data_IF_849397542633
#
_entry.id   IF_849397542633
#
_cell.length_a   1.000
_cell.length_b   1.000
_cell.length_c   1.000
_cell.angle_alpha   90.00
_cell.angle_beta   90.00
_cell.angle_gamma   90.00
#
_symmetry.space_group_name_H-M   'P 1'
#
loop_
_entity.id
_entity.type
_entity.pdbx_description
1 polymer ?
#
# COMPACT_ATOMS: atom_id res chain seq x y z
N UNK A 1 9.90 -38.04 16.60
CA UNK A 1 8.36 -36.73 16.83
C UNK A 1 7.58 -37.18 15.78
N UNK A 2 6.28 -37.43 15.78
CA UNK A 2 5.26 -38.01 14.48
C UNK A 2 5.07 -36.88 13.78
N UNK A 3 4.93 -37.27 12.54
CA UNK A 3 4.82 -36.41 11.58
C UNK A 3 3.49 -35.74 11.42
N UNK A 4 2.73 -36.19 11.92
CA UNK A 4 1.53 -35.65 12.26
C UNK A 4 1.64 -34.51 13.31
N UNK A 5 2.06 -34.63 14.77
CA UNK A 5 2.11 -33.38 15.29
C UNK A 5 3.18 -32.46 14.88
N UNK A 6 3.58 -32.72 13.83
CA UNK A 6 4.86 -31.31 13.23
C UNK A 6 3.56 -30.92 12.30
N UNK A 7 2.85 -31.37 11.70
CA UNK A 7 1.99 -30.65 10.39
C UNK A 7 0.85 -29.73 11.68
N UNK A 8 0.32 -30.61 12.54
CA UNK A 8 -1.11 -29.77 13.17
C UNK A 8 -0.09 -28.61 14.10
N UNK A 9 0.92 -28.57 14.32
CA UNK A 9 1.70 -27.32 15.14
C UNK A 9 1.80 -26.31 13.90
N UNK A 10 2.36 -26.75 13.10
CA UNK A 10 1.95 -25.76 11.21
C UNK A 10 0.79 -25.38 11.36
N UNK A 11 -0.03 -26.10 11.35
CA UNK A 11 -1.30 -25.52 10.96
C UNK A 11 -2.17 -24.42 12.11
N UNK A 12 -1.95 -24.66 13.56
CA UNK A 12 -1.81 -23.73 14.40
C UNK A 12 -1.07 -22.70 14.61
N UNK A 13 0.07 -22.87 14.11
CA UNK A 13 0.61 -21.31 13.85
C UNK A 13 0.43 -20.11 12.71
N UNK A 14 -0.17 -20.93 11.65
CA UNK A 14 -0.71 -20.24 10.20
C UNK A 14 -1.78 -19.60 11.26
N UNK A 15 -3.03 -20.29 11.72
CA UNK A 15 -3.71 -19.46 12.54
C UNK A 15 -3.61 -18.24 13.24
N UNK A 16 -2.46 -19.18 14.11
CA UNK A 16 -2.13 -17.64 14.95
C UNK A 16 -1.59 -16.85 14.51
N UNK A 17 -0.73 -17.01 13.20
CA UNK A 17 -0.10 -15.56 12.12
C UNK A 17 -1.78 -14.71 11.77
N UNK A 18 -2.42 -15.41 11.44
CA UNK A 18 -3.63 -14.87 10.77
C UNK A 18 -4.42 -13.75 11.77
N UNK A 19 -4.75 -14.62 12.91
CA UNK A 19 -5.53 -13.89 13.90
C UNK A 19 -4.43 -12.69 14.56
N UNK A 20 -3.11 -12.74 14.39
CA UNK A 20 -2.40 -11.52 15.18
C UNK A 20 -2.14 -10.64 13.72
N UNK A 21 -2.05 -10.97 12.74
CA UNK A 21 -2.05 -10.27 11.76
C UNK A 21 -3.42 -9.31 11.73
N UNK A 22 -4.62 -10.23 11.85
CA UNK A 22 -5.75 -9.16 12.12
C UNK A 22 -5.94 -8.27 13.11
N UNK A 23 -5.15 -9.02 14.59
CA UNK A 23 -5.20 -7.71 15.73
C UNK A 23 -4.34 -6.54 15.13
N UNK A 24 -2.98 -6.73 14.51
CA UNK A 24 -2.62 -5.60 14.07
C UNK A 24 -2.81 -4.68 13.51
N UNK A 25 -3.70 -5.29 12.60
CA UNK A 25 -4.13 -4.24 11.65
C UNK A 25 -5.88 -3.36 11.88
N UNK A 26 -6.28 -3.99 12.98
CA UNK A 26 -7.19 -3.60 13.50
C UNK A 26 -6.94 -2.11 14.44
N UNK A 27 -5.93 -2.69 15.47
CA UNK A 27 -4.80 -1.85 15.83
C UNK A 27 -4.77 -0.08 14.75
N UNK A 28 -3.54 -0.12 13.61
CA UNK A 28 -3.10 0.27 13.60
C UNK A 28 -4.48 0.94 12.68
N UNK A 29 -5.46 0.88 12.26
CA UNK A 29 -6.58 1.23 11.51
C UNK A 29 -7.14 2.05 12.33
N UNK A 30 -7.00 2.20 14.15
CA UNK A 30 -7.78 2.73 15.18
C UNK A 30 -7.22 4.04 15.34
N UNK A 31 -5.38 3.96 15.22
CA UNK A 31 -4.68 4.48 15.20
C UNK A 31 -5.06 6.54 13.96
N UNK A 32 -4.82 5.33 12.42
CA UNK A 32 -5.51 6.08 11.47
C UNK A 32 -6.95 6.77 12.02
N UNK A 33 -7.61 6.49 12.08
CA UNK A 33 -8.85 6.73 11.94
C UNK A 33 -8.89 8.58 13.02
N UNK A 34 -8.40 8.28 14.59
CA UNK A 34 -8.14 9.62 15.51
C UNK A 34 -7.14 10.14 14.78
N UNK A 35 -6.38 9.80 13.78
CA UNK A 35 -5.47 11.23 13.16
C UNK A 35 -6.06 11.46 11.91
N UNK A 36 -7.10 11.43 11.55
CA UNK A 36 -7.84 12.21 10.19
C UNK A 36 -8.47 12.64 10.36
N UNK A 37 -7.18 14.33 10.08
CA UNK A 37 -7.44 15.22 10.11
C UNK A 37 -8.50 15.64 8.60
N UNK A 38 -8.90 16.84 9.14
CA UNK A 38 -10.40 17.21 8.18
C UNK A 38 -9.79 17.06 6.46
N UNK A 39 -10.25 16.61 5.80
CA UNK A 39 -9.59 16.83 4.25
C UNK A 39 -9.30 18.27 4.23
N UNK A 40 -7.97 18.60 4.40
CA UNK A 40 -7.64 20.53 3.92
C UNK A 40 -8.25 20.53 2.48
N UNK A 41 -8.93 22.18 2.69
CA UNK A 41 -9.53 22.76 1.56
C UNK A 41 -8.17 23.08 0.90
N UNK A 42 -8.24 22.07 -0.18
CA UNK A 42 -6.86 22.63 -0.97
C UNK A 42 -7.40 23.26 -2.30
N UNK A 43 -6.37 24.20 -2.54
CA UNK A 43 -7.04 25.14 -3.64
C UNK A 43 -5.80 25.40 -4.71
N UNK A 44 -5.51 24.41 -5.96
CA UNK A 44 -4.90 23.78 -6.72
C UNK A 44 -4.56 22.38 -7.17
N UNK A 45 -3.14 22.46 -7.58
CA UNK A 45 -2.86 21.15 -8.34
C UNK A 45 -1.76 20.54 -7.49
N UNK A 46 -2.15 19.50 -7.32
CA UNK A 46 -1.45 18.08 -6.47
C UNK A 46 -0.88 17.43 -7.71
N UNK A 47 0.80 17.19 -7.56
CA UNK A 47 1.75 16.36 -7.74
C UNK A 47 1.99 15.39 -7.06
N UNK A 48 1.83 14.07 -7.54
CA UNK A 48 2.60 12.73 -6.21
C UNK A 48 3.68 12.21 -6.99
N UNK A 49 4.65 12.34 -6.39
CA UNK A 49 5.70 11.79 -7.12
C UNK A 49 5.84 10.35 -6.72
N UNK A 50 5.59 8.89 -7.73
CA UNK A 50 5.74 7.95 -7.16
C UNK A 50 7.50 7.33 -7.58
N UNK A 51 7.83 7.00 -6.85
CA UNK A 51 9.27 6.05 -7.41
C UNK A 51 9.00 4.13 -7.53
N UNK A 52 7.98 3.77 -6.93
CA UNK A 52 7.76 2.82 -7.61
C UNK A 52 6.06 2.34 -7.49
N UNK A 53 5.84 1.93 -9.31
CA UNK A 53 4.21 1.77 -9.18
C UNK A 53 3.48 0.72 -7.51
N UNK A 54 2.49 1.33 -7.55
CA UNK A 54 1.32 1.02 -6.09
C UNK A 54 1.67 1.93 -5.12
N UNK A 55 2.78 2.36 -4.89
CA UNK A 55 3.08 3.62 -3.99
C UNK A 55 2.15 4.32 -3.39
N UNK A 56 1.37 4.78 -4.89
CA UNK A 56 0.50 6.03 -4.91
C UNK A 56 -0.61 5.38 -4.55
N UNK A 57 -1.62 3.86 -4.74
CA UNK A 57 -2.39 3.20 -4.23
C UNK A 57 -2.14 3.49 -2.96
N UNK A 58 -1.66 2.71 -2.26
CA UNK A 58 -0.84 2.36 -0.93
C UNK A 58 -1.32 3.58 -0.32
N UNK A 59 -0.64 4.80 -0.23
CA UNK A 59 -0.24 6.13 0.27
C UNK A 59 -0.95 6.96 -0.33
N UNK A 60 -1.68 7.17 -1.18
CA UNK A 60 -2.51 8.51 -1.41
C UNK A 60 -4.02 8.34 -2.26
N UNK A 61 -4.44 6.99 -2.13
CA UNK A 61 -5.96 6.70 -2.83
C UNK A 61 -6.85 7.75 -2.54
N UNK A 62 -6.93 8.02 -1.42
CA UNK A 62 -7.83 9.14 -0.71
C UNK A 62 -7.82 10.47 -1.87
N UNK A 63 -6.74 11.02 -1.88
CA UNK A 63 -6.14 12.85 -1.97
C UNK A 63 -6.89 12.27 -3.68
N UNK A 64 -6.31 11.16 -4.52
CA UNK A 64 -6.70 10.70 -5.41
C UNK A 64 -7.72 11.00 -5.91
N UNK A 65 -8.98 9.92 -5.12
CA UNK A 65 -9.76 9.90 -5.44
C UNK A 65 -11.25 11.28 -4.97
N UNK A 66 -10.56 12.08 -4.24
CA UNK A 66 -10.93 13.25 -3.92
C UNK A 66 -10.27 14.05 -4.70
N UNK A 67 -9.42 14.89 -5.40
CA UNK A 67 -9.09 15.67 -6.20
C UNK A 67 -8.60 15.26 -7.87
N UNK A 68 -9.23 14.42 -7.89
CA UNK A 68 -8.96 13.80 -9.13
C UNK A 68 -8.70 14.34 -10.29
N UNK A 69 -9.55 15.72 -10.24
CA UNK A 69 -9.34 16.45 -11.63
C UNK A 69 -8.32 17.72 -11.62
N UNK A 70 -7.43 17.76 -10.25
CA UNK A 70 -6.07 18.47 -9.67
C UNK A 70 -5.03 17.69 -9.59
N UNK A 71 -4.79 16.66 -9.88
CA UNK A 71 -3.85 14.99 -9.26
C UNK A 71 -2.68 14.73 -10.55
N UNK A 72 -1.79 15.06 -10.73
CA UNK A 72 -0.89 14.75 -11.18
C UNK A 72 -0.26 13.58 -10.88
N UNK A 73 -0.13 12.69 -11.47
CA UNK A 73 0.96 11.56 -11.15
C UNK A 73 2.27 11.20 -11.93
N UNK A 74 3.47 11.40 -10.88
CA UNK A 74 4.62 11.37 -11.94
C UNK A 74 5.25 10.15 -11.00
N UNK A 75 5.63 9.16 -12.31
CA UNK A 75 6.23 8.19 -12.03
C UNK A 75 7.87 8.76 -12.43
N UNK A 76 8.87 8.38 -11.39
CA UNK A 76 10.45 8.54 -11.19
C UNK A 76 10.94 7.46 -11.61
N UNK A 77 12.24 7.18 -12.71
CA UNK A 77 13.05 6.34 -11.79
C UNK A 77 14.30 6.98 -11.43
N UNK A 78 13.98 5.84 -10.06
CA UNK A 78 14.56 6.33 -8.85
C UNK A 78 16.28 5.22 -9.17
N UNK A 79 17.60 5.58 -8.83
CA UNK A 79 18.11 5.01 -9.20
C UNK A 79 18.85 4.01 -7.81
N UNK A 80 18.59 2.93 -7.95
CA UNK A 80 18.82 1.28 -7.41
C UNK A 80 17.33 0.86 -7.27
N UNK A 81 16.61 1.12 -8.44
CA UNK A 81 15.48 0.57 -8.43
C UNK A 81 15.38 -0.86 -9.06
N UNK A 82 13.81 -1.30 -9.70
CA UNK A 82 13.95 -2.79 -10.73
C UNK A 82 15.13 -2.29 -11.65
N UNK A 83 15.05 -3.24 -12.45
CA UNK A 83 15.42 -3.79 -14.24
C UNK A 83 14.99 -2.35 -14.76
N UNK A 84 15.32 -1.64 -15.85
CA UNK A 84 14.69 -1.07 -17.26
C UNK A 84 13.17 -1.87 -17.48
N UNK A 85 12.99 -3.02 -18.00
CA UNK A 85 12.43 -3.99 -18.54
C UNK A 85 11.16 -3.79 -17.39
N UNK A 86 11.41 -4.12 -15.63
CA UNK A 86 10.49 -4.12 -14.89
C UNK A 86 9.55 -3.04 -14.53
N UNK A 87 10.50 -1.79 -14.58
CA UNK A 87 9.72 -0.20 -14.50
C UNK A 87 9.21 -0.03 -15.61
N UNK A 88 9.43 -0.16 -16.87
CA UNK A 88 8.59 -0.10 -17.86
C UNK A 88 7.37 -1.08 -18.04
N UNK A 89 7.25 -2.32 -17.32
CA UNK A 89 6.31 -2.98 -17.16
C UNK A 89 5.19 -2.63 -15.94
N UNK A 90 5.62 -2.54 -14.94
CA UNK A 90 5.13 -1.35 -13.64
C UNK A 90 4.47 -0.29 -13.64
N UNK A 91 5.16 0.60 -14.91
CA UNK A 91 4.71 1.82 -15.18
C UNK A 91 3.25 1.97 -16.39
N UNK A 92 3.08 0.66 -17.13
CA UNK A 92 1.94 0.24 -17.83
C UNK A 92 0.80 -0.18 -17.12
N UNK A 93 1.16 -1.26 -15.76
CA UNK A 93 0.02 -1.57 -14.82
C UNK A 93 -0.63 -0.47 -14.29
N UNK A 94 -0.01 1.08 -14.35
CA UNK A 94 -0.29 2.54 -14.09
C UNK A 94 -1.12 3.08 -14.77
N UNK A 95 -1.48 2.48 -15.97
CA UNK A 95 -2.65 2.95 -17.35
C UNK A 95 -3.67 2.66 -17.12
N UNK A 96 -3.78 1.31 -16.22
CA UNK A 96 -4.85 0.47 -16.57
C UNK A 96 -5.86 0.98 -15.55
#
# INVERSE_FOLDING_TARGET
>A
MNILIRKTKSFFRLIKRDINWKREVKLERRKLRENIANPFDFTGRIVILIPHSDDEWIGCSRIINTFNNDVTLCDIDMSGGDSESVHLRRKQEMKN
#
